data_IF_818555152195
#
_entry.id   IF_818555152195
#
_cell.length_a   1.000
_cell.length_b   1.000
_cell.length_c   1.000
_cell.angle_alpha   90.00
_cell.angle_beta   90.00
_cell.angle_gamma   90.00
#
_symmetry.space_group_name_H-M   'P 1'
#
loop_
_entity.id
_entity.type
_entity.pdbx_description
1 polymer ?
#
# COMPACT_ATOMS: atom_id res chain seq x y z
N UNK A 1 38.57 -14.26 -8.76
CA UNK A 1 38.22 -14.27 -7.11
C UNK A 1 37.32 -13.32 -7.42
N UNK A 2 37.36 -11.56 -8.33
CA UNK A 2 36.93 -10.75 -7.81
C UNK A 2 35.58 -10.77 -9.28
N UNK A 3 34.67 -11.22 -10.05
CA UNK A 3 33.63 -11.66 -10.33
C UNK A 3 32.62 -11.97 -9.45
N UNK A 4 33.27 -13.31 -8.79
CA UNK A 4 31.77 -13.72 -7.98
C UNK A 4 31.22 -12.58 -6.77
N UNK A 5 32.49 -11.59 -6.21
CA UNK A 5 32.07 -10.80 -5.21
C UNK A 5 31.00 -10.08 -6.13
N UNK A 6 31.34 -9.58 -7.34
CA UNK A 6 31.00 -8.30 -7.80
C UNK A 6 28.85 -8.93 -7.75
N UNK A 7 28.84 -10.06 -8.19
CA UNK A 7 27.56 -10.21 -8.78
C UNK A 7 27.38 -10.90 -7.64
N UNK A 8 27.25 -11.83 -6.23
CA UNK A 8 26.95 -11.67 -4.95
C UNK A 8 26.51 -10.35 -4.75
N UNK A 9 27.56 -9.42 -4.87
CA UNK A 9 26.91 -7.73 -3.96
C UNK A 9 25.34 -6.99 -5.09
N UNK A 10 25.85 -7.20 -6.11
CA UNK A 10 24.20 -6.55 -6.97
C UNK A 10 23.33 -7.62 -6.67
N UNK A 11 23.20 -8.81 -6.62
CA UNK A 11 22.27 -9.73 -6.62
C UNK A 11 21.12 -9.17 -5.11
N UNK A 12 22.54 -9.61 -4.05
CA UNK A 12 21.72 -8.39 -2.51
C UNK A 12 21.22 -7.31 -2.83
N UNK A 13 21.47 -6.20 -3.30
CA UNK A 13 21.12 -5.16 -3.39
C UNK A 13 20.23 -4.52 -4.21
N UNK A 14 19.70 -6.03 -5.24
CA UNK A 14 18.69 -5.98 -5.71
C UNK A 14 17.48 -6.69 -4.98
N UNK A 15 17.74 -7.37 -4.33
CA UNK A 15 16.38 -8.06 -3.44
C UNK A 15 16.58 -7.06 -2.38
N UNK A 16 17.61 -6.26 -1.33
CA UNK A 16 16.98 -5.58 -0.14
C UNK A 16 15.82 -4.30 -1.17
N UNK A 17 16.51 -3.60 -2.67
CA UNK A 17 15.66 -2.78 -3.23
C UNK A 17 13.98 -3.03 -3.07
N UNK A 18 14.16 -4.52 -3.78
CA UNK A 18 12.63 -5.14 -4.40
C UNK A 18 11.86 -5.22 -2.34
N UNK A 19 12.71 -5.55 -1.43
CA UNK A 19 11.98 -5.33 -0.44
C UNK A 19 11.48 -3.95 -0.17
N UNK A 20 12.45 -3.23 0.07
CA UNK A 20 12.02 -1.64 0.04
C UNK A 20 10.72 -0.65 -0.70
N UNK A 21 11.06 -1.45 -1.97
CA UNK A 21 10.00 -0.90 -2.82
C UNK A 21 8.86 -1.25 -2.20
N UNK A 22 8.64 -2.57 -1.92
CA UNK A 22 7.19 -3.52 -1.51
C UNK A 22 6.89 -2.65 -0.29
N UNK A 23 7.43 -2.54 0.18
CA UNK A 23 7.43 -1.96 1.71
C UNK A 23 6.95 -0.24 1.64
N UNK A 24 7.20 0.78 0.88
CA UNK A 24 6.47 1.92 0.52
C UNK A 24 5.84 2.20 -0.58
N UNK A 25 5.46 1.27 -1.47
CA UNK A 25 4.36 1.07 -2.58
C UNK A 25 3.09 1.04 -1.39
N UNK A 26 2.93 0.67 -0.30
CA UNK A 26 1.41 0.60 0.32
C UNK A 26 0.81 1.51 1.16
N UNK A 27 2.01 2.14 1.45
CA UNK A 27 1.80 3.82 2.01
C UNK A 27 1.75 4.89 1.23
N UNK A 28 2.42 4.93 0.20
CA UNK A 28 2.44 5.83 -1.29
C UNK A 28 1.22 5.67 -1.76
N UNK A 29 0.79 4.51 -2.33
CA UNK A 29 -1.13 4.47 -2.44
C UNK A 29 -2.01 4.96 -2.20
N UNK A 30 -1.84 4.58 -0.78
CA UNK A 30 -3.25 5.52 0.68
C UNK A 30 -2.50 7.24 0.51
N UNK A 31 -1.44 7.72 0.53
CA UNK A 31 -1.22 8.85 0.66
C UNK A 31 -1.84 9.28 -0.38
N UNK A 32 -1.30 8.86 -1.58
CA UNK A 32 -1.95 9.30 -3.09
C UNK A 32 -3.53 9.74 -3.12
N UNK A 33 -4.35 8.69 -2.64
CA UNK A 33 -5.52 8.41 -2.49
C UNK A 33 -6.19 9.67 -1.36
N UNK A 34 -5.32 9.95 -0.94
CA UNK A 34 -6.20 11.06 0.60
C UNK A 34 -5.36 12.07 -0.47
N UNK A 35 -4.29 12.60 -1.45
CA UNK A 35 -4.29 14.36 -2.22
C UNK A 35 -5.75 14.01 -2.94
N UNK A 36 -5.91 12.71 -3.38
CA UNK A 36 -6.69 12.94 -4.42
C UNK A 36 -8.12 13.37 -4.20
N UNK A 37 -8.58 12.78 -2.63
CA UNK A 37 -9.94 12.75 -2.23
C UNK A 37 -10.16 14.27 -1.84
N UNK A 38 -9.11 14.56 -1.28
CA UNK A 38 -9.05 15.24 -0.22
C UNK A 38 -9.01 16.69 -1.78
N UNK A 39 -8.35 17.16 -2.04
CA UNK A 39 -8.17 17.93 -3.35
C UNK A 39 -9.39 17.95 -4.54
N UNK A 40 -9.88 16.76 -4.62
CA UNK A 40 -11.07 16.69 -5.16
C UNK A 40 -12.57 17.22 -4.58
N UNK A 41 -12.58 16.85 -3.63
CA UNK A 41 -13.48 17.53 -2.26
C UNK A 41 -13.35 18.97 -1.79
N UNK A 42 -12.10 19.50 -2.14
CA UNK A 42 -11.69 21.33 -1.97
C UNK A 42 -12.36 21.61 -3.22
N UNK A 43 -11.61 21.21 -4.20
CA UNK A 43 -12.05 21.55 -5.91
C UNK A 43 -13.63 22.08 -6.34
N UNK A 44 -14.44 20.85 -6.00
CA UNK A 44 -15.95 20.58 -6.34
C UNK A 44 -16.34 21.83 -4.99
N UNK A 45 -16.41 21.45 -4.18
CA UNK A 45 -17.14 22.39 -2.89
C UNK A 45 -16.62 23.73 -2.85
N UNK A 46 -15.39 24.21 -3.43
CA UNK A 46 -15.10 25.66 -3.23
C UNK A 46 -15.93 26.75 -4.32
N UNK A 47 -15.77 25.75 -5.32
CA UNK A 47 -16.32 26.45 -6.33
C UNK A 47 -17.57 25.66 -7.11
N UNK A 48 -18.53 26.97 -6.39
CA UNK A 48 -20.15 26.89 -6.65
C UNK A 48 -20.37 26.61 -8.13
N UNK A 49 -19.50 26.26 -9.09
CA UNK A 49 -19.82 26.18 -10.43
C UNK A 49 -19.97 24.91 -11.03
N UNK A 50 -20.32 24.05 -9.84
CA UNK A 50 -20.67 22.79 -10.59
C UNK A 50 -22.07 21.90 -10.00
N UNK A 51 -22.95 22.34 -8.71
CA UNK A 51 -24.23 22.52 -8.28
C UNK A 51 -24.15 20.81 -7.87
N UNK A 52 -25.73 20.96 -7.36
CA UNK A 52 -25.64 19.41 -6.52
C UNK A 52 -25.42 18.17 -7.57
N UNK A 53 -25.35 18.13 -8.41
CA UNK A 53 -25.77 17.19 -9.61
C UNK A 53 -24.54 16.43 -9.65
N UNK A 54 -23.74 17.33 -9.48
CA UNK A 54 -22.18 16.68 -9.70
C UNK A 54 -21.21 16.00 -8.03
N UNK A 55 -22.05 15.94 -7.40
CA UNK A 55 -21.45 15.28 -5.74
C UNK A 55 -21.91 13.90 -5.69
N UNK A 56 -22.88 13.42 -7.02
CA UNK A 56 -23.00 11.86 -6.98
C UNK A 56 -22.02 11.74 -7.99
N UNK A 57 -21.48 12.02 -9.18
CA UNK A 57 -20.38 12.31 -9.88
C UNK A 57 -18.86 12.03 -9.25
N UNK A 58 -18.75 12.88 -8.38
CA UNK A 58 -17.42 13.13 -7.53
C UNK A 58 -17.32 11.92 -6.19
N UNK A 59 -18.75 11.64 -5.64
CA UNK A 59 -18.51 10.03 -4.93
C UNK A 59 -18.54 8.74 -5.72
N UNK A 60 -19.22 8.63 -7.13
CA UNK A 60 -18.95 7.48 -7.81
C UNK A 60 -17.51 7.63 -8.43
N UNK A 61 -17.07 8.72 -8.93
CA UNK A 61 -15.44 8.72 -8.86
C UNK A 61 -14.61 8.48 -7.91
N UNK A 62 -14.85 8.61 -6.53
CA UNK A 62 -14.24 8.57 -5.48
C UNK A 62 -14.12 7.26 -5.09
N UNK A 63 -15.37 6.68 -4.91
CA UNK A 63 -15.55 5.18 -4.87
C UNK A 63 -14.68 4.49 -5.80
N UNK A 64 -15.06 4.80 -6.63
CA UNK A 64 -14.54 3.63 -7.75
C UNK A 64 -12.93 3.76 -7.58
N UNK A 65 -12.25 4.80 -7.38
CA UNK A 65 -10.91 4.86 -7.00
C UNK A 65 -10.60 4.55 -5.76
N UNK A 66 -11.45 4.30 -4.62
CA UNK A 66 -11.05 4.37 -3.50
C UNK A 66 -11.14 2.37 -3.49
N UNK A 67 -12.32 1.71 -4.51
CA UNK A 67 -12.19 0.21 -4.41
C UNK A 67 -10.69 -0.12 -5.02
N UNK A 68 -10.01 0.36 -6.58
CA UNK A 68 -9.09 0.12 -7.10
C UNK A 68 -7.88 0.54 -6.18
N UNK A 69 -8.11 1.21 -5.46
CA UNK A 69 -6.67 1.34 -4.44
C UNK A 69 -6.49 0.14 -3.29
N UNK A 70 -8.29 0.02 -2.90
CA UNK A 70 -8.07 -0.91 -2.09
C UNK A 70 -7.31 -2.58 -2.36
N UNK A 71 -8.25 -2.49 -3.78
CA UNK A 71 -7.64 -3.74 -3.99
C UNK A 71 -6.25 -3.91 -4.52
N UNK A 72 -5.35 -2.69 -5.05
CA UNK A 72 -4.16 -2.48 -4.93
C UNK A 72 -3.08 -3.23 -3.42
N UNK A 73 -3.70 -2.26 -2.70
CA UNK A 73 -3.52 -2.79 -1.13
C UNK A 73 -3.39 -3.44 -1.08
N UNK A 74 -4.39 -4.56 -1.11
CA UNK A 74 -4.88 -5.83 -0.52
C UNK A 74 -4.01 -6.81 -1.67
N UNK A 75 -3.74 -6.53 -2.71
CA UNK A 75 -2.73 -7.31 -3.48
C UNK A 75 -1.55 -7.07 -3.47
N UNK A 76 -0.90 -6.43 -2.84
CA UNK A 76 0.40 -6.37 -2.44
C UNK A 76 0.24 -6.65 -0.83
N UNK A 77 -0.29 -6.77 0.25
CA UNK A 77 -0.32 -7.45 1.56
C UNK A 77 -0.62 -8.95 1.25
N UNK A 78 -1.44 -9.26 0.03
CA UNK A 78 -1.44 -10.74 0.04
C UNK A 78 -0.06 -11.43 -0.53
N UNK A 79 0.33 -10.98 -0.95
CA UNK A 79 1.64 -10.89 -2.05
C UNK A 79 2.67 -11.28 -0.72
N UNK A 80 2.60 -10.34 -0.07
CA UNK A 80 3.59 -10.38 1.16
C UNK A 80 2.95 -11.29 2.22
N UNK A 81 2.07 -11.97 2.56
CA UNK A 81 1.57 -12.84 3.25
C UNK A 81 1.69 -14.09 3.01
N UNK A 82 1.68 -14.52 1.29
CA UNK A 82 1.64 -15.63 1.05
C UNK A 82 3.41 -15.81 0.88
N UNK A 83 4.65 -14.92 0.77
CA UNK A 83 5.85 -15.12 1.26
C UNK A 83 5.95 -15.74 2.40
N UNK A 84 5.25 -15.06 3.51
CA UNK A 84 5.52 -15.26 5.17
C UNK A 84 5.00 -17.02 4.73
N UNK A 85 3.54 -17.69 4.15
CA UNK A 85 2.83 -18.86 4.34
C UNK A 85 4.05 -20.20 4.12
N UNK A 86 4.85 -19.17 2.69
CA UNK A 86 5.50 -20.75 2.42
C UNK A 86 6.52 -21.01 3.18
N UNK A 87 7.10 -20.54 4.15
CA UNK A 87 7.95 -20.69 5.41
C UNK A 87 7.55 -21.35 6.54
N UNK A 88 6.15 -21.68 6.28
CA UNK A 88 5.35 -22.70 7.21
C UNK A 88 5.48 -24.05 6.93
N UNK A 89 6.48 -24.44 6.02
CA UNK A 89 6.85 -26.00 5.38
C UNK A 89 8.21 -26.10 6.09
N UNK A 90 7.99 -26.32 7.33
CA UNK A 90 8.84 -27.73 8.49
C UNK A 90 10.53 -27.77 7.91
N UNK A 91 11.49 -26.93 8.12
CA UNK A 91 12.50 -26.93 8.91
C UNK A 91 12.71 -26.39 9.79
N UNK A 92 13.02 -27.46 10.90
CA UNK A 92 13.33 -27.75 12.55
C UNK A 92 14.47 -27.16 11.93
N UNK A 93 15.21 -26.05 13.06
CA UNK A 93 16.24 -26.00 13.46
C UNK A 93 17.34 -25.21 12.72
N UNK A 94 17.37 -23.77 12.93
CA UNK A 94 18.56 -23.03 12.91
C UNK A 94 19.00 -22.41 13.77
N UNK A 95 20.23 -23.01 14.05
CA UNK A 95 21.42 -22.32 15.19
C UNK A 95 22.37 -21.65 14.65
N UNK A 96 22.05 -20.67 13.69
CA UNK A 96 23.22 -19.67 13.03
C UNK A 96 22.37 -18.21 12.61
N UNK A 97 23.34 -17.72 13.44
CA UNK A 97 22.88 -15.70 13.34
C UNK A 97 23.35 -15.30 11.79
N UNK A 98 22.30 -15.45 10.78
CA UNK A 98 22.86 -15.64 9.18
C UNK A 98 21.41 -14.49 8.97
N UNK A 99 21.72 -13.70 8.15
CA UNK A 99 20.48 -13.08 7.17
C UNK A 99 19.52 -13.20 6.93
N UNK A 100 19.11 -14.35 7.18
CA UNK A 100 17.75 -14.93 6.72
C UNK A 100 16.60 -14.28 7.56
N UNK A 101 16.99 -13.74 9.02
CA UNK A 101 16.00 -13.10 10.37
C UNK A 101 15.26 -11.77 9.53
N UNK A 102 16.96 -11.19 9.21
CA UNK A 102 15.93 -9.37 8.75
C UNK A 102 15.05 -9.67 7.79
N UNK A 103 15.07 -10.67 5.97
CA UNK A 103 13.84 -10.75 5.54
C UNK A 103 12.45 -10.75 5.95
N UNK A 104 12.60 -11.57 7.21
CA UNK A 104 11.52 -12.02 7.57
C UNK A 104 10.66 -11.18 8.44
N UNK A 105 11.46 -10.07 9.23
CA UNK A 105 10.86 -8.98 9.81
C UNK A 105 10.43 -8.45 8.46
N UNK A 106 11.05 -8.09 7.51
CA UNK A 106 10.67 -6.76 6.51
C UNK A 106 9.07 -7.31 5.97
N UNK A 107 9.14 -8.57 5.42
CA UNK A 107 7.94 -9.64 5.06
C UNK A 107 6.84 -8.81 6.30
N UNK A 108 6.42 -8.67 7.40
CA UNK A 108 5.81 -8.76 8.80
C UNK A 108 5.86 -7.71 8.59
N UNK A 109 6.91 -6.07 8.85
CA UNK A 109 6.18 -4.69 8.10
C UNK A 109 5.68 -4.63 7.35
N UNK A 110 5.89 -5.32 6.26
CA UNK A 110 5.26 -5.03 4.87
C UNK A 110 3.70 -5.03 5.02
N UNK A 111 3.40 -6.05 5.64
CA UNK A 111 1.77 -6.53 5.59
C UNK A 111 1.62 -5.72 6.79
N UNK A 112 1.86 -5.24 7.73
CA UNK A 112 1.10 -4.25 8.62
C UNK A 112 0.74 -2.82 8.27
N UNK A 113 2.37 -2.73 7.19
CA UNK A 113 1.97 -1.27 6.52
C UNK A 113 1.39 -1.39 5.97
N UNK A 114 1.07 -2.36 4.84
CA UNK A 114 -1.14 -2.43 4.04
C UNK A 114 -1.81 -2.76 4.64
N UNK A 115 -1.88 -3.56 5.98
CA UNK A 115 -3.13 -3.49 6.73
C UNK A 115 -3.50 -1.76 6.97
N UNK A 116 -2.54 -0.98 7.64
CA UNK A 116 -2.62 0.00 8.25
C UNK A 116 -2.84 1.66 7.11
N UNK A 117 -2.32 0.94 6.00
CA UNK A 117 -2.77 1.77 5.03
C UNK A 117 -4.22 1.61 4.01
N UNK A 118 -4.98 0.59 4.29
CA UNK A 118 -5.88 -0.04 3.95
C UNK A 118 -6.74 0.91 4.93
N UNK A 119 -6.98 0.50 5.96
CA UNK A 119 -7.55 1.35 6.86
C UNK A 119 -7.59 2.75 6.36
N UNK A 120 -6.35 3.06 6.49
CA UNK A 120 -6.28 4.87 6.16
C UNK A 120 -6.99 4.91 4.64
N UNK A 121 -7.07 4.72 3.84
CA UNK A 121 -7.93 4.51 2.32
C UNK A 121 -9.17 4.35 2.68
N UNK A 122 -9.94 3.96 3.46
CA UNK A 122 -11.32 3.52 4.37
C UNK A 122 -12.31 4.73 5.12
N UNK A 123 -10.91 4.99 6.05
CA UNK A 123 -10.97 6.57 6.83
C UNK A 123 -10.90 7.84 6.09
N UNK A 124 -10.15 7.81 5.05
CA UNK A 124 -10.56 8.91 4.06
C UNK A 124 -11.86 9.10 3.22
N UNK A 125 -12.21 8.22 2.55
CA UNK A 125 -13.42 8.13 1.99
C UNK A 125 -14.58 8.34 2.34
N UNK A 126 -14.25 7.77 3.93
CA UNK A 126 -15.73 7.80 4.49
C UNK A 126 -16.93 9.25 4.57
N UNK A 127 -15.77 10.26 5.18
CA UNK A 127 -16.72 11.12 5.10
C UNK A 127 -16.72 11.56 3.51
N UNK A 128 -16.39 11.67 2.60
CA UNK A 128 -16.78 12.37 1.14
C UNK A 128 -18.19 11.06 0.93
N UNK A 129 -17.95 9.68 1.24
CA UNK A 129 -19.47 9.29 0.93
C UNK A 129 -20.43 9.43 1.70
N UNK A 130 -20.49 9.75 3.19
CA UNK A 130 -21.53 10.32 3.89
C UNK A 130 -21.76 11.94 3.36
N UNK A 131 -21.26 13.02 3.14
CA UNK A 131 -21.62 14.08 3.10
C UNK A 131 -22.84 13.98 2.20
N UNK A 132 -23.70 14.45 2.52
CA UNK A 132 -24.94 14.78 1.41
C UNK A 132 -24.78 16.16 0.85
N UNK A 133 -23.60 17.20 1.39
CA UNK A 133 -24.03 18.87 0.54
C UNK A 133 -22.68 19.03 0.92
N UNK A 134 -22.15 19.75 0.15
CA UNK A 134 -20.98 20.52 0.43
C UNK A 134 -21.76 22.16 1.35
N UNK A 135 -21.50 22.13 2.14
CA UNK A 135 -22.47 23.61 2.70
C UNK A 135 -21.73 24.09 3.81
#
# INVERSE_FOLDING_TARGET
MNQISTEEEQEEFHEEQDSLWRLALSPTLWALHFVICYGATTVFCADHILGVDYLTTLRLGIGLLTIGVLAAIVWLGWGAWRQWDVVRDREWENDAGNNEDRHQFMGHAAFLLSLISAVGVIYVSLPVLLIASCA
#
